data_IF_621675513929
#
_entry.id   IF_621675513929
#
_cell.length_a   1.000
_cell.length_b   1.000
_cell.length_c   1.000
_cell.angle_alpha   90.00
_cell.angle_beta   90.00
_cell.angle_gamma   90.00
#
_symmetry.space_group_name_H-M   'P 1'
#
loop_
_entity.id
_entity.type
_entity.pdbx_description
1 polymer ?
#
# COMPACT_ATOMS: atom_id res chain seq x y z
N UNK A 1 -6.33 -12.54 1.28
CA UNK A 1 -6.06 -11.13 0.30
C UNK A 1 -4.31 -10.80 0.31
N UNK A 2 -3.94 -10.80 -0.95
CA UNK A 2 -1.87 -10.61 -0.66
C UNK A 2 -1.90 -9.43 -0.54
N UNK A 3 -2.65 -8.55 -1.18
CA UNK A 3 -2.14 -6.90 -1.21
C UNK A 3 -2.32 -6.14 0.04
N UNK A 4 -3.05 -6.90 1.20
CA UNK A 4 -3.19 -6.46 2.35
C UNK A 4 -2.10 -6.82 3.23
N UNK A 5 -1.54 -8.20 3.13
CA UNK A 5 -0.52 -8.89 3.72
C UNK A 5 0.97 -7.86 3.39
N UNK A 6 0.96 -7.91 2.19
CA UNK A 6 2.28 -6.68 1.65
C UNK A 6 2.17 -5.66 2.15
N UNK A 7 1.06 -4.97 2.10
CA UNK A 7 0.78 -3.43 2.63
C UNK A 7 1.21 -3.29 3.95
N UNK A 8 0.88 -4.58 4.81
CA UNK A 8 0.83 -4.33 6.78
C UNK A 8 2.25 -4.84 7.08
N UNK A 9 3.14 -5.34 5.71
CA UNK A 9 4.71 -5.38 5.86
C UNK A 9 5.53 -4.42 5.72
N UNK A 10 4.98 -3.61 4.86
CA UNK A 10 5.91 -2.45 4.45
C UNK A 10 5.44 -1.49 5.23
N UNK A 11 4.44 -1.37 6.09
CA UNK A 11 3.85 -0.46 7.33
C UNK A 11 4.64 -1.01 8.06
N UNK A 12 4.93 -2.19 8.75
CA UNK A 12 5.92 -2.44 9.74
C UNK A 12 6.75 -2.34 9.59
N UNK A 13 7.91 -2.35 8.63
CA UNK A 13 9.35 -2.18 8.12
C UNK A 13 9.80 -0.88 8.19
N UNK A 14 8.51 0.16 8.19
CA UNK A 14 8.86 1.57 8.17
C UNK A 14 8.43 2.56 9.53
N UNK A 15 7.57 1.66 10.59
CA UNK A 15 7.29 2.44 11.81
C UNK A 15 5.81 3.20 11.01
N UNK A 16 5.15 2.51 9.89
CA UNK A 16 3.88 3.85 9.68
C UNK A 16 2.64 3.11 10.01
N UNK A 17 1.70 3.92 10.60
CA UNK A 17 0.76 3.49 11.37
C UNK A 17 -0.39 4.20 9.89
N UNK A 18 -1.51 3.38 10.54
CA UNK A 18 -2.75 3.69 9.97
C UNK A 18 -3.37 4.97 9.57
N UNK A 19 -3.12 5.84 10.66
CA UNK A 19 -3.07 7.56 10.51
C UNK A 19 -2.25 7.71 9.69
N UNK A 20 -0.99 7.58 9.46
CA UNK A 20 -0.05 8.14 8.66
C UNK A 20 -0.08 7.92 7.23
N UNK A 21 -0.90 6.80 6.85
CA UNK A 21 -0.82 6.48 5.73
C UNK A 21 -2.53 7.13 5.31
N UNK A 22 -3.18 7.37 6.00
CA UNK A 22 -4.82 8.22 5.96
C UNK A 22 -4.10 9.24 5.14
N UNK A 23 -3.24 9.78 6.00
CA UNK A 23 -2.35 11.02 5.58
C UNK A 23 -1.89 11.30 3.78
N UNK A 24 -0.91 10.25 3.86
CA UNK A 24 -0.32 9.79 2.41
C UNK A 24 -1.39 9.47 1.57
N UNK A 25 -2.79 9.21 1.80
CA UNK A 25 -4.13 8.91 0.92
C UNK A 25 -4.94 9.98 0.66
N UNK A 26 -4.64 11.17 1.84
CA UNK A 26 -5.82 12.17 1.92
C UNK A 26 -7.02 11.96 1.85
N UNK A 27 -6.98 10.66 2.77
CA UNK A 27 -8.68 10.43 3.32
C UNK A 27 -8.64 10.25 5.34
N UNK A 28 -9.45 9.91 6.14
CA UNK A 28 -9.39 9.46 7.24
C UNK A 28 -9.10 8.22 7.45
N UNK A 29 -8.70 8.36 8.86
CA UNK A 29 -7.85 6.72 9.45
C UNK A 29 -9.07 5.74 9.73
N UNK A 30 -10.60 6.32 9.91
CA UNK A 30 -11.51 5.58 9.23
C UNK A 30 -11.49 4.94 8.01
N UNK A 31 -11.21 5.57 6.93
CA UNK A 31 -11.43 5.09 5.68
C UNK A 31 -10.15 4.29 5.26
N UNK A 32 -9.44 4.72 5.91
CA UNK A 32 -7.90 3.24 5.62
C UNK A 32 -8.24 1.93 6.63
N UNK A 33 -8.80 2.16 7.68
CA UNK A 33 -9.45 0.87 8.47
C UNK A 33 -10.37 0.12 7.69
N UNK A 34 -11.40 1.11 7.05
CA UNK A 34 -12.52 -0.30 6.68
C UNK A 34 -12.31 -0.50 4.89
N UNK A 35 -11.13 0.00 4.79
CA UNK A 35 -10.08 -0.48 3.28
C UNK A 35 -9.31 -1.97 3.61
N UNK A 36 -8.90 -1.62 5.16
CA UNK A 36 -8.09 -2.95 5.33
C UNK A 36 -9.49 -4.06 5.87
N UNK A 37 -10.23 -4.04 6.20
CA UNK A 37 -11.53 -4.35 6.47
C UNK A 37 -12.17 -4.73 5.49
N UNK A 38 -12.15 -4.91 3.97
CA UNK A 38 -12.45 -4.98 2.86
C UNK A 38 -14.16 -4.31 2.38
N UNK A 39 -14.28 -3.14 3.62
CA UNK A 39 -15.88 -2.62 3.56
C UNK A 39 -15.76 -1.42 2.74
N UNK A 40 -14.63 -0.95 2.06
CA UNK A 40 -14.44 -0.57 0.82
C UNK A 40 -12.93 -0.92 0.38
N UNK A 41 -13.25 -0.63 -1.55
CA UNK A 41 -11.73 -0.76 -2.13
C UNK A 41 -10.62 -0.13 -1.83
N UNK A 42 -9.55 -0.61 -1.92
CA UNK A 42 -8.13 0.49 -2.86
C UNK A 42 -8.68 0.97 -4.07
N UNK A 43 -8.67 2.36 -4.07
CA UNK A 43 -8.60 2.58 -5.83
C UNK A 43 -7.48 2.91 -6.41
N UNK A 44 -7.38 2.78 -7.24
CA UNK A 44 -5.65 3.07 -8.35
C UNK A 44 -5.01 3.72 -7.63
N UNK A 45 -5.72 5.23 -7.46
CA UNK A 45 -5.08 6.12 -7.19
C UNK A 45 -4.30 6.23 -5.81
N UNK A 46 -5.20 5.34 -5.17
CA UNK A 46 -4.79 4.94 -3.46
C UNK A 46 -3.10 3.69 -4.11
N UNK A 47 -3.19 2.76 -4.58
CA UNK A 47 -2.37 1.42 -4.54
C UNK A 47 -0.82 2.51 -5.06
N UNK A 48 -1.43 3.57 -5.86
CA UNK A 48 -0.25 4.24 -6.70
C UNK A 48 0.63 5.23 -5.54
N UNK A 49 -0.18 5.70 -4.81
CA UNK A 49 0.35 6.56 -3.74
C UNK A 49 1.03 6.16 -2.74
N UNK A 50 0.40 4.78 -2.45
CA UNK A 50 0.94 3.64 -1.51
C UNK A 50 2.24 2.83 -2.03
N UNK A 51 2.05 2.77 -3.72
CA UNK A 51 3.89 2.26 -4.00
C UNK A 51 4.53 3.41 -4.08
N UNK A 52 4.27 4.53 -4.60
CA UNK A 52 4.87 6.09 -4.46
C UNK A 52 6.09 5.49 -3.23
N UNK A 53 4.79 5.84 -1.86
CA UNK A 53 5.29 6.12 -0.48
C UNK A 53 6.30 5.67 0.01
N UNK A 54 6.21 3.91 -0.65
CA UNK A 54 7.35 3.07 0.06
C UNK A 54 8.14 2.78 -0.80
N UNK A 55 8.14 3.45 -1.72
CA UNK A 55 9.24 3.08 -3.29
C UNK A 55 9.40 1.45 -3.55
N UNK A 56 8.23 0.97 -3.93
CA UNK A 56 7.93 -0.13 -4.75
C UNK A 56 6.81 -0.59 -5.58
N UNK A 57 7.02 -1.65 -6.30
CA UNK A 57 6.43 -1.60 -7.40
C UNK A 57 4.66 -1.85 -6.90
N UNK A 58 3.50 -1.54 -7.88
CA UNK A 58 2.35 -1.74 -8.07
C UNK A 58 2.54 -3.95 -8.11
N UNK A 59 3.12 -4.10 -8.83
CA UNK A 59 3.36 -5.81 -8.99
C UNK A 59 3.32 -6.17 -7.61
N UNK A 60 4.03 -6.13 -7.34
CA UNK A 60 4.65 -5.98 -5.39
C UNK A 60 3.83 -5.52 -4.83
N UNK A 61 3.53 -4.87 -4.89
CA UNK A 61 2.19 -4.25 -3.87
C UNK A 61 1.36 -5.20 -3.62
N UNK A 62 0.41 -5.20 -5.12
CA UNK A 62 -0.83 -6.56 -5.47
C UNK A 62 0.01 -7.93 -4.98
N UNK A 63 0.93 -7.99 -5.14
CA UNK A 63 1.27 -9.70 -5.03
C UNK A 63 1.13 -9.93 -5.82
N UNK A 64 1.42 -9.81 -7.16
CA UNK A 64 1.84 -10.19 -8.99
C UNK A 64 3.39 -10.28 -8.85
N UNK A 65 4.36 -10.03 -7.83
CA UNK A 65 5.50 -10.22 -8.05
C UNK A 65 6.32 -10.56 -6.67
N UNK A 66 7.06 -11.02 -6.71
CA UNK A 66 7.80 -10.77 -4.96
C UNK A 66 9.31 -9.67 -5.58
N UNK A 67 9.26 -9.45 -6.45
CA UNK A 67 10.29 -8.21 -6.72
C UNK A 67 9.87 -6.45 -5.88
N UNK A 68 10.31 -6.29 -5.12
CA UNK A 68 10.11 -5.02 -4.50
C UNK A 68 10.09 -3.69 -5.80
N UNK A 69 11.12 -3.77 -6.06
CA UNK A 69 11.16 -2.47 -7.40
C UNK A 69 11.15 -3.46 -8.90
N UNK A 70 10.51 -2.09 -9.54
CA UNK A 70 10.64 -2.56 -11.22
C UNK A 70 12.15 -2.86 -11.04
N UNK A 71 11.68 -3.90 -12.19
CA UNK A 71 13.49 -4.26 -12.86
C UNK A 71 14.02 -3.45 -13.68
N UNK A 72 14.90 -2.43 -12.82
CA UNK A 72 15.95 -1.40 -14.30
C UNK A 72 16.15 -2.17 -15.41
N UNK A 73 15.79 -1.58 -16.29
CA UNK A 73 16.00 -2.18 -17.37
C UNK A 73 17.34 -1.33 -18.12
N UNK A 74 18.56 -1.89 -17.55
CA UNK A 74 20.22 -0.96 -18.34
C UNK A 74 20.13 -0.75 -19.43
#
# INVERSE_FOLDING_TARGET
MMMIQNLRKLMRANHVKQRELASVLGVSEQAVSDKFHGRTNFTLRDLSRIADYFDVSLDYLTGRSDYAKPLEVA
#
